data_IF_225131079323
#
_entry.id   IF_225131079323
#
_cell.length_a   1.000
_cell.length_b   1.000
_cell.length_c   1.000
_cell.angle_alpha   90.00
_cell.angle_beta   90.00
_cell.angle_gamma   90.00
#
_symmetry.space_group_name_H-M   'P 1'
#
loop_
_entity.id
_entity.type
_entity.pdbx_description
1 polymer ?
#
# COMPACT_ATOMS: atom_id res chain seq x y z
N UNK A 1 -28.32 -6.09 -13.73
CA UNK A 1 -28.19 -5.31 -14.46
C UNK A 1 -27.65 -4.12 -13.25
N UNK A 2 -27.53 -3.35 -12.41
CA UNK A 2 -26.96 -2.35 -11.95
C UNK A 2 -25.93 -3.26 -11.34
N UNK A 3 -26.44 -4.00 -10.71
CA UNK A 3 -25.68 -4.41 -10.01
C UNK A 3 -23.86 -5.02 -10.47
N UNK A 4 -24.05 -5.29 -11.66
CA UNK A 4 -23.01 -5.41 -12.35
C UNK A 4 -22.08 -4.15 -12.69
N UNK A 5 -22.07 -3.43 -12.78
CA UNK A 5 -21.65 -2.29 -12.84
C UNK A 5 -21.19 -1.54 -11.36
N UNK A 6 -21.30 -1.71 -10.36
CA UNK A 6 -20.64 -1.44 -9.21
C UNK A 6 -19.71 -2.47 -9.04
N UNK A 7 -19.72 -3.80 -9.48
CA UNK A 7 -19.32 -4.81 -8.92
C UNK A 7 -17.75 -4.59 -9.26
N UNK A 8 -17.86 -4.63 -11.19
CA UNK A 8 -16.88 -3.80 -11.75
C UNK A 8 -16.26 -2.63 -10.81
N UNK A 9 -16.54 -1.88 -10.39
CA UNK A 9 -16.07 -1.00 -10.11
C UNK A 9 -15.15 -1.03 -8.91
N UNK A 10 -15.41 -2.16 -7.80
CA UNK A 10 -14.99 -2.81 -6.79
C UNK A 10 -14.30 -2.98 -6.95
N UNK A 11 -14.34 -4.03 -8.10
CA UNK A 11 -13.03 -5.16 -8.92
C UNK A 11 -11.73 -4.33 -9.30
N UNK A 12 -12.09 -3.03 -9.93
CA UNK A 12 -11.19 -2.68 -10.32
C UNK A 12 -10.34 -1.65 -9.65
N UNK A 13 -10.58 -1.39 -8.09
CA UNK A 13 -9.34 -1.11 -7.12
C UNK A 13 -9.08 -2.13 -6.44
N UNK A 14 -9.53 -3.57 -6.35
CA UNK A 14 -8.40 -4.54 -6.12
C UNK A 14 -7.95 -5.49 -6.87
N UNK A 15 -6.98 -5.94 -6.83
CA UNK A 15 -6.25 -6.29 -8.07
C UNK A 15 -5.66 -8.21 -6.81
N UNK A 16 -6.22 -9.16 -7.18
CA UNK A 16 -5.77 -10.54 -6.70
C UNK A 16 -4.61 -10.66 -7.08
N UNK A 17 -3.62 -11.13 -6.23
CA UNK A 17 -2.57 -11.40 -6.05
C UNK A 17 -2.25 -12.88 -5.44
N UNK A 18 -0.93 -14.10 -5.97
CA UNK A 18 -0.56 -15.18 -5.16
C UNK A 18 0.54 -14.58 -3.92
N UNK A 19 0.53 -14.89 -2.99
CA UNK A 19 0.97 -14.68 -1.65
C UNK A 19 2.32 -15.40 -1.43
N UNK A 20 3.74 -15.12 -1.08
CA UNK A 20 4.42 -16.47 -1.20
C UNK A 20 4.78 -16.50 0.50
N UNK A 21 4.25 -15.23 1.28
CA UNK A 21 4.47 -15.49 2.40
C UNK A 21 3.43 -14.23 3.40
N UNK A 22 2.90 -14.41 4.76
CA UNK A 22 2.14 -14.02 4.95
C UNK A 22 2.25 -12.43 5.14
N UNK A 23 0.66 -11.88 4.79
CA UNK A 23 0.69 -10.00 5.03
C UNK A 23 0.35 -10.15 6.12
N UNK A 24 0.15 -8.41 6.23
CA UNK A 24 -0.85 -7.93 6.97
C UNK A 24 -1.35 -6.69 6.66
N UNK A 25 -2.37 -6.00 7.04
CA UNK A 25 -3.48 -5.07 7.19
C UNK A 25 -2.66 -4.05 6.80
N UNK A 26 -2.44 -2.95 6.00
CA UNK A 26 -1.48 -1.70 5.82
C UNK A 26 -0.38 -1.83 5.50
N UNK A 27 0.35 -3.24 5.61
CA UNK A 27 1.70 -3.36 4.59
C UNK A 27 1.27 -3.04 3.03
N UNK A 28 2.29 -1.81 2.58
CA UNK A 28 2.51 -1.48 1.33
C UNK A 28 2.94 -3.39 0.40
N UNK A 29 2.51 -3.10 -0.86
CA UNK A 29 2.56 -4.59 -1.66
C UNK A 29 3.35 -4.05 -2.92
N UNK A 30 4.61 -5.22 -3.38
CA UNK A 30 5.20 -4.85 -4.58
C UNK A 30 4.48 -6.08 -5.42
N UNK A 31 5.13 -6.32 -6.84
CA UNK A 31 4.83 -7.31 -7.60
C UNK A 31 5.97 -8.01 -8.00
N UNK A 32 6.65 -9.20 -7.67
CA UNK A 32 7.50 -10.09 -7.93
C UNK A 32 7.22 -10.88 -9.21
N UNK A 33 6.85 -11.11 -9.53
CA UNK A 33 6.55 -12.36 -10.22
C UNK A 33 5.00 -11.98 -11.06
N UNK A 34 4.89 -12.57 -12.40
CA UNK A 34 3.54 -12.95 -12.26
C UNK A 34 2.44 -12.99 -11.50
N UNK A 35 1.63 -12.04 -10.95
CA UNK A 35 0.60 -12.63 -10.20
C UNK A 35 1.08 -12.77 -8.50
N UNK A 36 2.25 -12.56 -8.41
CA UNK A 36 2.51 -12.84 -7.08
C UNK A 36 3.26 -12.02 -6.24
N UNK A 37 2.58 -11.20 -5.63
CA UNK A 37 2.96 -10.01 -4.60
C UNK A 37 3.34 -10.71 -3.06
N UNK A 38 4.25 -9.63 -2.56
CA UNK A 38 5.41 -9.58 -1.35
C UNK A 38 5.29 -8.42 -0.76
N UNK A 39 5.68 -8.17 0.35
CA UNK A 39 5.67 -7.05 1.16
C UNK A 39 6.58 -5.94 0.44
N UNK A 40 6.56 -4.88 -0.05
CA UNK A 40 7.29 -3.91 -1.02
C UNK A 40 7.98 -3.28 0.71
N UNK A 41 9.64 -3.14 0.21
CA UNK A 41 10.70 -2.66 0.87
C UNK A 41 11.51 -0.80 0.36
N UNK A 42 11.88 -0.86 1.34
CA UNK A 42 12.85 0.58 1.35
C UNK A 42 13.18 0.35 -0.45
N UNK A 43 12.70 1.41 -1.17
CA UNK A 43 13.07 1.24 -2.50
C UNK A 43 13.05 0.71 -3.50
N UNK A 44 12.10 -0.02 -3.67
CA UNK A 44 10.78 -0.71 -4.27
C UNK A 44 9.73 -0.48 -4.69
N UNK A 45 9.79 -0.58 -5.97
CA UNK A 45 8.51 0.04 -6.40
C UNK A 45 7.31 -0.43 -5.93
N UNK A 46 6.26 0.50 -5.43
CA UNK A 46 4.82 -0.10 -4.42
C UNK A 46 4.07 -0.16 -5.60
N UNK A 47 3.31 -0.84 -5.31
CA UNK A 47 2.09 -1.27 -6.33
C UNK A 47 0.31 -1.36 -5.71
N UNK A 48 0.68 -1.16 -4.48
CA UNK A 48 -0.57 -0.86 -4.10
C UNK A 48 -0.79 -1.33 -2.18
N UNK A 49 -1.58 -1.86 -1.69
CA UNK A 49 -1.68 -1.91 -0.23
C UNK A 49 -2.60 -3.00 0.64
N UNK A 50 -2.23 -3.89 1.17
CA UNK A 50 -3.17 -4.94 1.76
C UNK A 50 -4.00 -4.14 2.43
N UNK A 51 -5.07 -4.89 2.46
CA UNK A 51 -6.10 -4.10 3.10
C UNK A 51 -6.88 -5.58 4.20
N UNK A 52 -6.33 -6.72 4.10
CA UNK A 52 -6.00 -7.56 5.19
C UNK A 52 -5.74 -8.32 5.67
N UNK A 53 -5.36 -9.01 6.72
CA UNK A 53 -4.54 -9.83 7.09
C UNK A 53 -4.64 -11.05 6.73
N UNK A 54 -3.44 -12.05 5.86
CA UNK A 54 -3.50 -13.27 5.41
C UNK A 54 -2.45 -13.80 6.11
N UNK A 55 -2.43 -15.37 6.49
CA UNK A 55 -1.75 -15.98 6.97
C UNK A 55 -1.98 -17.26 6.07
N UNK A 56 -1.05 -17.16 5.42
CA UNK A 56 -0.97 -18.73 4.20
C UNK A 56 -0.94 -19.36 4.83
N UNK A 57 -0.85 -20.32 5.62
CA UNK A 57 -0.59 -21.44 6.42
C UNK A 57 -2.21 -21.67 6.64
N UNK A 58 -3.13 -20.78 6.74
CA UNK A 58 -4.45 -21.00 7.59
C UNK A 58 -5.67 -20.56 6.54
N UNK A 59 -5.41 -19.61 5.72
CA UNK A 59 -6.31 -18.62 4.97
C UNK A 59 -6.05 -19.27 3.50
N UNK A 60 -4.53 -19.69 2.94
CA UNK A 60 -4.38 -20.42 1.85
C UNK A 60 -3.28 -19.09 1.18
N UNK A 61 -3.30 -18.97 0.05
CA UNK A 61 -2.45 -18.20 -0.84
C UNK A 61 -2.82 -16.58 -1.12
N UNK A 62 -3.87 -16.72 -1.22
CA UNK A 62 -4.52 -15.40 -2.11
C UNK A 62 -4.49 -13.88 -1.48
N UNK A 63 -4.17 -13.24 -1.80
CA UNK A 63 -4.23 -11.94 -1.28
C UNK A 63 -4.69 -10.98 -2.32
N UNK A 64 -5.40 -10.05 -1.67
CA UNK A 64 -5.24 -8.67 -2.40
C UNK A 64 -4.62 -7.12 -2.49
N UNK A 65 -4.48 -6.34 -3.50
CA UNK A 65 -3.97 -5.08 -3.34
C UNK A 65 -5.08 -4.52 -3.67
N UNK A 66 -5.19 -3.24 -2.75
CA UNK A 66 -5.52 -2.39 -3.58
C UNK A 66 -4.93 -1.27 -4.06
N UNK A 67 -5.76 -0.62 -5.26
CA UNK A 67 -4.26 0.24 -6.00
C UNK A 67 -4.72 1.42 -6.34
N UNK A 68 -5.82 1.99 -5.57
CA UNK A 68 -7.22 3.19 -5.95
C UNK A 68 -7.84 3.80 -4.57
N UNK A 69 -7.94 4.97 -4.22
CA UNK A 69 -8.75 4.63 -3.36
C UNK A 69 -7.63 5.30 -2.08
N UNK A 70 -8.79 5.39 -0.88
CA UNK A 70 -7.82 5.75 0.39
C UNK A 70 -7.49 3.98 1.40
N UNK A 71 -6.17 3.95 1.36
CA UNK A 71 -5.60 2.84 2.31
C UNK A 71 -4.79 3.37 3.80
N UNK A 72 -5.35 2.51 4.42
CA UNK A 72 -4.51 2.59 5.75
C UNK A 72 -2.81 1.31 6.22
N UNK A 73 -2.47 2.66 5.80
CA UNK A 73 -0.79 2.13 6.18
C UNK A 73 -0.51 2.57 7.06
N UNK A 74 0.51 1.38 7.25
CA UNK A 74 1.50 1.19 8.79
C UNK A 74 2.73 2.11 8.69
N UNK A 75 3.06 3.16 10.02
CA UNK A 75 4.08 4.08 9.75
C UNK A 75 5.03 3.76 10.82
N UNK A 76 6.14 3.47 9.62
CA UNK A 76 7.68 3.34 10.08
C UNK A 76 8.52 4.50 10.98
N UNK A 77 7.33 5.79 10.98
CA UNK A 77 8.05 7.01 11.66
C UNK A 77 6.38 8.42 11.58
N UNK A 78 6.55 8.71 12.52
CA UNK A 78 5.55 9.85 12.49
C UNK A 78 5.20 11.02 11.38
N UNK A 79 4.03 10.54 10.51
CA UNK A 79 3.58 11.69 10.07
C UNK A 79 3.01 12.71 10.53
N UNK A 80 3.75 13.61 10.25
CA UNK A 80 2.77 15.49 11.19
C UNK A 80 2.67 16.71 10.30
N UNK A 81 3.60 15.75 8.47
CA UNK A 81 3.05 17.02 7.46
C UNK A 81 2.23 16.29 6.29
N UNK A 82 1.01 16.48 6.22
CA UNK A 82 0.21 16.12 4.92
C UNK A 82 0.60 16.74 3.73
N UNK A 83 1.36 17.65 4.26
CA UNK A 83 1.26 18.13 2.76
C UNK A 83 2.53 17.32 1.93
N UNK A 84 3.45 16.40 2.48
CA UNK A 84 4.32 15.40 2.05
C UNK A 84 4.29 14.15 1.46
N UNK A 85 4.06 13.42 0.39
CA UNK A 85 4.01 12.01 0.76
C UNK A 85 5.27 11.16 1.22
N UNK A 86 4.25 10.01 1.04
CA UNK A 86 4.99 8.70 1.83
C UNK A 86 5.55 7.87 1.13
N UNK A 87 6.46 7.29 1.24
CA UNK A 87 7.42 6.16 0.63
C UNK A 87 7.33 5.20 1.65
N UNK A 88 7.57 3.76 0.92
CA UNK A 88 7.55 2.45 1.40
C UNK A 88 8.83 2.72 2.12
N UNK A 89 8.99 2.34 3.05
CA UNK A 89 9.87 1.71 4.31
C UNK A 89 10.19 0.34 4.73
N UNK A 90 11.00 -0.20 5.43
CA UNK A 90 11.04 -1.83 5.79
C UNK A 90 9.82 -2.17 6.45
N UNK A 91 9.61 -3.43 5.69
CA UNK A 91 8.01 -4.47 6.09
C UNK A 91 6.85 -3.82 5.53
N UNK A 92 7.21 -3.00 4.45
CA UNK A 92 5.81 -2.60 3.87
C UNK A 92 5.45 -1.52 4.87
N UNK A 93 5.62 -0.75 5.91
CA UNK A 93 5.77 0.54 6.23
C UNK A 93 5.57 1.69 5.24
N UNK A 94 5.27 2.76 5.64
CA UNK A 94 5.27 4.35 5.12
C UNK A 94 6.37 5.54 5.78
N UNK A 95 6.56 6.31 5.13
CA UNK A 95 7.89 7.35 5.84
C UNK A 95 7.42 7.88 4.91
N UNK A 96 7.85 9.38 5.55
CA UNK A 96 7.89 10.56 4.39
C UNK A 96 9.09 10.53 3.85
N UNK A 97 8.22 10.95 2.55
CA UNK A 97 9.76 11.16 1.15
C UNK A 97 10.77 11.55 1.93
N UNK A 98 11.76 11.66 1.72
CA UNK A 98 13.66 12.37 2.01
C UNK A 98 14.20 12.43 1.23
N UNK A 99 14.09 12.02 -0.22
CA UNK A 99 14.76 12.79 -1.46
C UNK A 99 14.19 12.80 -2.57
N UNK A 100 14.38 13.58 -3.62
CA UNK A 100 14.44 13.37 -4.66
C UNK A 100 14.33 12.22 -5.70
N UNK A 101 12.85 11.99 -6.29
CA UNK A 101 13.29 10.27 -6.82
C UNK A 101 12.79 9.16 -6.03
N UNK A 102 12.44 9.39 -4.64
CA UNK A 102 11.47 8.67 -3.68
C UNK A 102 10.54 8.61 -4.54
N UNK A 103 9.94 7.16 -4.41
CA UNK A 103 9.12 6.37 -5.12
C UNK A 103 7.82 6.58 -4.40
N UNK A 104 6.78 7.19 -4.21
CA UNK A 104 5.69 7.35 -3.89
C UNK A 104 4.36 6.61 -3.89
N UNK A 105 4.15 6.24 -2.26
CA UNK A 105 2.66 5.36 -2.42
C UNK A 105 1.44 6.02 -2.34
N UNK A 106 1.51 7.55 -1.56
CA UNK A 106 0.41 8.19 -1.82
C UNK A 106 0.95 9.17 -0.80
N UNK A 107 -0.40 10.03 -0.78
CA UNK A 107 -0.34 11.79 0.15
C UNK A 107 -1.28 10.79 1.49
N UNK A 108 -0.36 11.68 2.73
CA UNK A 108 -1.68 11.53 3.94
C UNK A 108 -2.22 12.05 4.08
N UNK A 109 -3.49 11.88 4.75
CA UNK A 109 -4.47 12.66 4.78
C UNK A 109 -4.64 12.86 5.92
N UNK A 110 -4.31 12.35 7.52
CA UNK A 110 -3.94 12.77 8.65
C UNK A 110 -2.58 12.55 8.94
N UNK A 111 -2.59 13.13 10.50
CA UNK A 111 -1.59 12.64 11.01
C UNK A 111 -1.54 11.21 11.74
N UNK A 112 -0.45 11.02 12.20
CA UNK A 112 0.08 9.69 12.76
C UNK A 112 1.02 10.10 13.55
N UNK A 113 1.52 10.53 15.09
CA UNK A 113 2.33 10.44 16.06
C UNK A 113 3.04 9.43 16.43
N UNK A 114 2.30 8.00 16.33
CA UNK A 114 2.89 6.98 17.08
C UNK A 114 3.61 6.11 15.77
N UNK A 115 4.74 5.65 16.04
CA UNK A 115 5.73 4.76 14.96
C UNK A 115 4.62 3.57 15.13
N UNK A 116 4.04 2.07 13.83
CA UNK A 116 3.56 1.66 13.92
C UNK A 116 1.89 1.72 13.99
N UNK A 117 1.58 2.52 14.12
CA UNK A 117 -0.30 3.05 13.87
C UNK A 117 -0.71 3.33 12.20
N UNK A 118 -1.76 3.50 12.06
CA UNK A 118 -1.94 3.31 10.88
C UNK A 118 -2.17 4.97 10.61
N UNK A 119 -1.98 5.44 9.53
CA UNK A 119 -2.26 6.84 8.49
C UNK A 119 -3.42 6.48 7.47
N UNK A 120 -4.29 7.29 7.13
CA UNK A 120 -4.55 7.19 5.93
C UNK A 120 -4.21 7.54 4.23
N UNK A 121 -4.43 7.19 3.52
CA UNK A 121 -3.19 7.45 2.71
C UNK A 121 -3.82 7.75 1.21
N UNK A 122 -3.73 8.70 0.38
CA UNK A 122 -4.56 8.56 -0.94
C UNK A 122 -3.91 8.14 -1.90
N UNK A 123 -3.75 6.52 -2.46
CA UNK A 123 -3.32 6.36 -3.72
C UNK A 123 -2.79 6.75 -4.56
N UNK A 124 -3.74 8.37 -5.21
CA UNK A 124 -3.75 8.18 -6.71
C UNK A 124 -2.31 8.86 -7.20
N UNK A 125 -1.35 9.11 -6.46
CA UNK A 125 -0.14 9.47 -6.71
C UNK A 125 0.80 8.15 -6.72
N UNK A 126 0.36 6.83 -6.71
CA UNK A 126 1.66 5.74 -6.45
C UNK A 126 2.08 5.46 -7.57
N UNK A 127 3.49 5.27 -7.10
CA UNK A 127 4.27 4.48 -8.20
C UNK A 127 4.65 5.46 -8.99
N UNK A 128 4.84 7.29 -8.60
CA UNK A 128 5.50 8.87 -9.05
C UNK A 128 6.43 8.52 -8.36
N UNK A 129 7.37 9.85 -9.39
CA UNK A 129 8.68 9.80 -8.14
C UNK A 129 8.19 11.38 -7.57
N UNK A 130 8.83 11.39 -6.52
CA UNK A 130 9.33 12.65 -5.91
C UNK A 130 9.80 13.97 -6.24
N UNK A 131 9.32 14.94 -6.39
CA UNK A 131 10.57 16.32 -6.89
C UNK A 131 10.98 16.43 -8.35
N UNK A 132 10.42 14.93 -9.27
CA UNK A 132 10.57 15.20 -10.54
C UNK A 132 9.36 15.96 -11.38
#
# INVERSE_FOLDING_TARGET
MGNEYGWKIEHEYNIPVTLAADVTAGQVAKITATDTGNVCGSGEVPRGVYFRDVDISEDGTRGEIMTKGVASCLCAAAITDISLPVKAAASGTVTPVTSNNDIIVGYPLNTQAVVGGFVSVDLTALGTFYGV
#
